data_IF_706141722761
#
_entry.id   IF_706141722761
#
_cell.length_a   1.000
_cell.length_b   1.000
_cell.length_c   1.000
_cell.angle_alpha   90.00
_cell.angle_beta   90.00
_cell.angle_gamma   90.00
#
_symmetry.space_group_name_H-M   'P 1'
#
loop_
_entity.id
_entity.type
_entity.pdbx_description
1 polymer ?
#
# COMPACT_ATOMS: atom_id res chain seq x y z
N UNK A 1 -24.09 -38.14 44.76
CA UNK A 1 -22.53 -38.23 44.09
C UNK A 1 -22.98 -37.18 42.51
N UNK A 2 -23.41 -36.01 42.07
CA UNK A 2 -23.87 -35.45 40.84
C UNK A 2 -23.00 -34.88 40.44
N UNK A 3 -22.06 -35.39 39.38
CA UNK A 3 -21.36 -34.75 38.57
C UNK A 3 -21.34 -35.53 37.54
N UNK A 4 -21.64 -34.43 36.39
CA UNK A 4 -21.62 -35.09 34.81
C UNK A 4 -21.59 -34.15 33.83
N UNK A 5 -20.63 -33.20 33.54
CA UNK A 5 -20.27 -32.98 32.07
C UNK A 5 -21.18 -31.58 32.16
N UNK A 6 -20.84 -30.45 32.11
CA UNK A 6 -21.52 -29.28 31.25
C UNK A 6 -20.19 -29.28 29.84
N UNK A 7 -21.06 -29.78 28.68
CA UNK A 7 -20.27 -29.22 27.54
C UNK A 7 -20.46 -27.71 26.95
N UNK A 8 -19.29 -26.92 27.42
CA UNK A 8 -19.33 -25.77 26.70
C UNK A 8 -18.64 -25.19 25.20
N UNK A 9 -19.29 -25.55 24.87
CA UNK A 9 -19.32 -25.40 23.31
C UNK A 9 -19.22 -23.71 22.82
N UNK A 10 -18.44 -23.69 22.52
CA UNK A 10 -17.18 -21.90 22.22
C UNK A 10 -16.96 -21.83 21.33
N UNK A 11 -18.47 -21.13 20.78
CA UNK A 11 -18.34 -20.49 19.62
C UNK A 11 -17.52 -19.74 19.26
N UNK A 12 -16.68 -20.07 18.20
CA UNK A 12 -14.98 -19.78 17.68
C UNK A 12 -15.70 -18.59 16.38
N UNK A 13 -16.05 -17.20 17.53
CA UNK A 13 -16.23 -16.00 16.56
C UNK A 13 -14.88 -15.68 15.17
N UNK A 14 -15.08 -16.25 14.12
CA UNK A 14 -13.88 -16.09 12.93
C UNK A 14 -14.27 -14.87 12.63
N UNK A 15 -13.56 -13.59 13.56
CA UNK A 15 -13.76 -12.64 13.01
C UNK A 15 -13.10 -12.85 11.48
N UNK A 16 -14.09 -12.37 10.37
CA UNK A 16 -13.16 -12.22 9.38
C UNK A 16 -12.31 -10.49 9.01
N UNK A 17 -11.20 -10.78 9.08
CA UNK A 17 -10.23 -9.70 9.14
C UNK A 17 -10.31 -9.43 7.68
N UNK A 18 -10.38 -8.81 7.46
CA UNK A 18 -10.57 -7.22 5.91
C UNK A 18 -8.98 -7.56 6.16
N UNK A 19 -8.33 -8.17 5.44
CA UNK A 19 -7.08 -8.14 4.95
C UNK A 19 -7.07 -6.68 4.35
N UNK A 20 -6.34 -5.85 5.15
CA UNK A 20 -5.73 -4.31 4.49
C UNK A 20 -4.81 -4.45 3.78
N UNK A 21 -4.81 -5.11 2.48
CA UNK A 21 -3.69 -4.85 1.28
C UNK A 21 -2.71 -3.46 1.93
N UNK A 22 -1.53 -4.34 2.26
CA UNK A 22 -0.37 -3.33 3.00
C UNK A 22 -0.09 -2.35 1.77
N UNK A 23 -0.06 -0.83 1.64
CA UNK A 23 -0.03 -0.28 1.35
C UNK A 23 1.15 0.27 0.18
N UNK A 24 0.88 0.04 -0.94
CA UNK A 24 2.31 0.24 -1.72
C UNK A 24 2.87 1.50 -1.65
N UNK A 25 4.40 1.25 -1.62
CA UNK A 25 4.98 2.70 -1.65
C UNK A 25 6.02 2.35 -2.08
N UNK A 26 6.93 3.74 -2.39
CA UNK A 26 8.08 3.67 -3.46
C UNK A 26 9.50 2.87 -2.67
N UNK A 27 9.54 2.59 -1.46
CA UNK A 27 10.37 2.26 -0.84
C UNK A 27 10.42 0.60 -1.26
N UNK A 28 9.02 0.15 -0.77
CA UNK A 28 8.57 -1.41 -1.69
C UNK A 28 9.06 -2.15 -2.71
N UNK A 29 8.80 -1.09 -3.82
CA UNK A 29 8.90 -1.46 -5.05
C UNK A 29 9.80 -1.37 -5.30
N UNK A 30 10.78 -0.49 -5.14
CA UNK A 30 12.42 -0.33 -5.34
C UNK A 30 12.79 -2.05 -4.46
N UNK A 31 12.55 -2.36 -3.21
CA UNK A 31 12.84 -3.45 -2.39
C UNK A 31 12.43 -4.70 -3.25
N UNK A 32 10.96 -5.20 -4.04
CA UNK A 32 10.72 -6.16 -4.41
C UNK A 32 10.93 -6.04 -5.68
N UNK A 33 12.01 -5.15 -6.42
CA UNK A 33 12.22 -5.47 -7.75
C UNK A 33 11.72 -4.72 -8.23
N UNK A 34 10.77 -3.55 -8.58
CA UNK A 34 10.45 -2.78 -9.50
C UNK A 34 11.36 -2.23 -10.24
N UNK A 35 11.50 -1.97 -11.35
CA UNK A 35 12.39 -0.68 -11.78
C UNK A 35 11.71 1.04 -12.08
N UNK A 36 12.28 2.18 -12.24
CA UNK A 36 11.68 3.26 -12.70
C UNK A 36 11.68 3.01 -14.21
N UNK A 37 10.84 3.02 -14.94
CA UNK A 37 10.29 3.30 -16.05
C UNK A 37 10.16 4.29 -16.70
N UNK A 38 10.20 5.59 -15.91
CA UNK A 38 9.73 7.11 -16.46
C UNK A 38 9.93 8.06 -14.83
N UNK A 39 10.09 9.55 -15.03
CA UNK A 39 9.87 10.80 -14.16
C UNK A 39 9.50 11.94 -14.78
N UNK A 40 8.74 12.36 -14.21
CA UNK A 40 8.25 13.56 -14.56
C UNK A 40 7.97 14.85 -13.22
N UNK A 41 8.22 15.91 -13.22
CA UNK A 41 8.29 16.79 -12.33
C UNK A 41 7.52 18.06 -12.88
N UNK A 42 7.21 19.11 -12.10
CA UNK A 42 6.86 20.38 -12.20
C UNK A 42 8.32 21.19 -11.88
N UNK A 43 8.39 22.84 -12.60
CA UNK A 43 9.40 23.30 -12.15
C UNK A 43 9.04 23.49 -11.03
N UNK A 44 8.30 23.85 -10.27
CA UNK A 44 8.11 24.59 -8.73
C UNK A 44 9.03 23.15 -7.87
N UNK A 45 8.85 21.95 -8.26
CA UNK A 45 9.20 20.51 -7.78
C UNK A 45 8.31 20.26 -6.83
N UNK A 46 6.98 20.90 -6.83
CA UNK A 46 5.60 20.71 -5.87
C UNK A 46 5.26 18.87 -5.99
N UNK A 47 5.18 19.05 -7.27
CA UNK A 47 4.50 17.54 -7.71
C UNK A 47 6.05 16.91 -8.43
N UNK A 48 5.91 15.55 -8.32
CA UNK A 48 6.86 14.41 -8.76
C UNK A 48 5.81 13.68 -8.92
N UNK A 49 5.93 12.91 -10.42
CA UNK A 49 5.13 11.45 -10.64
C UNK A 49 6.67 10.51 -11.13
N UNK A 50 6.43 9.32 -10.67
CA UNK A 50 7.57 8.40 -11.35
C UNK A 50 6.65 7.06 -11.35
N UNK A 51 6.91 6.57 -12.40
CA UNK A 51 6.39 5.29 -13.29
C UNK A 51 7.43 4.10 -13.26
N UNK A 52 7.04 2.97 -12.71
CA UNK A 52 7.49 1.97 -12.38
C UNK A 52 7.08 0.70 -13.09
N UNK A 53 7.80 -0.13 -13.80
CA UNK A 53 7.34 -1.40 -14.02
C UNK A 53 8.43 -2.65 -13.63
N UNK A 54 7.66 -3.63 -13.84
CA UNK A 54 8.74 -4.91 -12.92
C UNK A 54 8.44 -5.91 -14.23
N UNK A 55 9.56 -6.74 -14.72
CA UNK A 55 9.57 -7.91 -15.64
C UNK A 55 8.39 -8.70 -15.04
N UNK A 56 8.19 -9.31 -16.01
CA UNK A 56 6.62 -10.83 -16.07
C UNK A 56 5.28 -10.03 -15.23
N UNK A 57 5.64 -8.31 -14.85
CA UNK A 57 4.22 -7.94 -14.31
C UNK A 57 3.66 -7.08 -15.47
N UNK A 58 2.23 -7.35 -15.82
CA UNK A 58 1.69 -6.74 -16.73
C UNK A 58 1.24 -4.87 -16.80
N UNK A 59 0.95 -5.02 -15.58
CA UNK A 59 0.66 -3.59 -14.90
C UNK A 59 1.88 -2.61 -14.71
N UNK A 60 1.41 -1.14 -14.73
CA UNK A 60 2.69 -0.05 -13.95
C UNK A 60 2.31 0.06 -12.97
N UNK A 61 3.32 0.60 -11.98
CA UNK A 61 2.93 1.55 -10.77
C UNK A 61 3.17 2.78 -11.18
N UNK A 62 2.36 4.25 -10.39
CA UNK A 62 2.66 5.50 -10.46
C UNK A 62 2.60 5.78 -9.33
N UNK A 63 3.94 6.53 -8.80
CA UNK A 63 3.23 7.12 -7.59
C UNK A 63 3.98 8.56 -7.82
N UNK A 64 2.93 8.90 -6.98
CA UNK A 64 2.83 10.65 -7.17
C UNK A 64 3.45 11.32 -6.02
N UNK A 65 4.81 11.98 -6.10
CA UNK A 65 4.50 12.98 -4.54
C UNK A 65 4.04 14.40 -4.46
N UNK A 66 3.77 14.81 -3.66
CA UNK A 66 3.42 16.30 -3.69
C UNK A 66 3.60 16.77 -2.00
N UNK A 67 4.73 17.92 -2.70
CA UNK A 67 5.32 18.82 -1.15
C UNK A 67 4.08 20.19 -0.99
N UNK A 68 3.30 20.01 -0.50
CA UNK A 68 2.50 21.10 0.30
C UNK A 68 3.01 22.03 1.60
N UNK A 69 3.90 22.79 1.22
CA UNK A 69 4.19 23.88 2.81
C UNK A 69 3.53 24.26 3.48
N UNK A 70 2.04 24.60 2.82
CA UNK A 70 0.90 24.82 3.80
C UNK A 70 0.86 23.57 4.82
N UNK A 71 0.57 22.77 5.03
CA UNK A 71 -0.12 21.81 5.58
C UNK A 71 1.61 21.22 6.62
N UNK A 72 0.68 20.40 7.92
CA UNK A 72 1.56 19.90 8.78
C UNK A 72 2.54 18.73 8.23
N UNK A 73 1.91 17.70 7.75
CA UNK A 73 2.34 17.06 6.61
C UNK A 73 2.74 17.16 6.05
N UNK A 74 3.98 17.67 5.47
CA UNK A 74 4.19 18.56 3.89
C UNK A 74 4.39 17.45 2.64
N UNK A 75 4.98 16.21 2.79
CA UNK A 75 5.18 15.30 1.61
C UNK A 75 3.56 14.47 2.00
N UNK A 76 3.33 14.34 0.69
CA UNK A 76 2.08 13.36 0.57
C UNK A 76 2.67 12.23 -0.43
N UNK A 77 2.83 11.07 -0.62
CA UNK A 77 3.02 9.95 -1.38
C UNK A 77 1.46 9.35 -1.51
N UNK A 78 1.49 9.00 -2.94
CA UNK A 78 0.29 7.88 -3.53
C UNK A 78 1.25 7.29 -4.58
N UNK A 79 0.45 5.91 -4.28
CA UNK A 79 0.96 5.08 -5.68
C UNK A 79 -0.01 4.40 -5.98
N UNK A 80 -0.29 3.61 -7.01
CA UNK A 80 -1.56 3.19 -7.80
C UNK A 80 -1.01 2.33 -8.90
N UNK A 81 -1.33 0.98 -9.04
CA UNK A 81 -1.64 0.12 -10.33
C UNK A 81 -2.23 0.65 -11.50
N UNK A 82 -1.93 0.67 -12.54
CA UNK A 82 -1.95 1.56 -13.78
C UNK A 82 -2.53 0.15 -14.58
N UNK A 83 -3.97 0.42 -14.51
CA UNK A 83 -4.93 -0.59 -15.44
C UNK A 83 -4.61 -0.38 -17.24
#
# INVERSE_FOLDING_TARGET
MRYSLGLLMVLAFGGLASAVEAPITIERLLGDGWEIAGYAGNLDVRTSLILFRKTDVKHLVQCSTLYDVTRSQRVVVNCYELR
#
